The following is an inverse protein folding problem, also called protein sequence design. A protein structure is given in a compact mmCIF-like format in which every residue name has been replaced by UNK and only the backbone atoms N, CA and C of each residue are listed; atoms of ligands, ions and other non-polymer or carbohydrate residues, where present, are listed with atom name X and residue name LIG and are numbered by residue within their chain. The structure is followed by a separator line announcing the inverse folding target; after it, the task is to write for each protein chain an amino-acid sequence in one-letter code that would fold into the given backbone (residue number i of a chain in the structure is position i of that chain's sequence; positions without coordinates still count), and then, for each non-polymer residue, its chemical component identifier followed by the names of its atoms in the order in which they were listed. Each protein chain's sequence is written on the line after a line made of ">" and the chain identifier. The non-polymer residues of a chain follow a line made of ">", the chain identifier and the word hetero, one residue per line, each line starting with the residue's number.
data_IF_444310801295
#
_entry.id   IF_444310801295
#
_cell.length_a   1.000
_cell.length_b   1.000
_cell.length_c   1.000
_cell.angle_alpha   90.00
_cell.angle_beta   90.00
_cell.angle_gamma   90.00
#
_symmetry.space_group_name_H-M   'P 1'
#
loop_
_entity.id
_entity.type
_entity.pdbx_description
1 polymer ?
#
# COMPACT_ATOMS: atom_id res chain seq x y z
N UNK A 1 -17.53 -1.50 -15.83
CA UNK A 1 -16.61 -1.84 -14.21
C UNK A 1 -18.05 -1.66 -13.22
N UNK A 2 -18.57 -2.80 -12.77
CA UNK A 2 -19.39 -3.13 -11.56
C UNK A 2 -19.40 -2.06 -10.58
N UNK A 3 -19.67 -0.93 -10.26
CA UNK A 3 -19.31 0.11 -8.98
C UNK A 3 -20.26 0.00 -7.68
N UNK A 4 -19.26 -0.23 -6.81
CA UNK A 4 -19.85 -0.41 -5.46
C UNK A 4 -21.15 0.78 -5.18
N UNK A 5 -21.96 0.58 -4.49
CA UNK A 5 -22.69 1.95 -4.08
C UNK A 5 -22.67 2.81 -2.98
N UNK A 6 -23.02 3.20 -3.18
CA UNK A 6 -22.99 4.69 -2.27
C UNK A 6 -22.63 4.49 -0.57
N UNK A 7 -23.57 3.46 -0.06
CA UNK A 7 -24.04 2.80 1.45
C UNK A 7 -22.87 2.08 1.78
N UNK A 8 -22.06 1.57 0.92
CA UNK A 8 -21.20 0.07 1.34
C UNK A 8 -19.66 1.25 1.03
N UNK A 9 -19.66 2.47 0.19
CA UNK A 9 -18.48 2.80 0.57
C UNK A 9 -18.64 3.77 2.16
N UNK A 10 -19.76 3.92 2.21
CA UNK A 10 -20.02 4.48 3.95
C UNK A 10 -19.23 3.12 4.90
N UNK A 11 -19.93 2.30 4.64
CA UNK A 11 -20.15 1.25 5.70
C UNK A 11 -18.26 0.37 5.32
N UNK A 12 -17.89 0.37 4.38
CA UNK A 12 -16.61 -0.17 4.37
C UNK A 12 -15.70 0.79 4.66
N UNK A 13 -15.14 2.19 4.23
CA UNK A 13 -14.57 3.08 4.60
C UNK A 13 -14.50 3.62 6.01
N UNK A 14 -15.57 3.43 6.53
CA UNK A 14 -15.65 3.59 7.85
C UNK A 14 -15.01 2.74 9.26
N UNK A 15 -14.98 1.40 8.40
CA UNK A 15 -14.46 0.22 9.09
C UNK A 15 -12.96 0.27 8.73
N UNK A 16 -12.06 0.96 7.48
CA UNK A 16 -10.78 0.46 7.30
C UNK A 16 -10.03 2.09 8.22
N UNK A 17 -10.69 3.31 8.57
CA UNK A 17 -10.49 4.22 9.15
C UNK A 17 -10.49 3.92 10.90
N UNK A 18 -11.75 2.92 11.27
CA UNK A 18 -11.49 2.58 12.31
C UNK A 18 -10.00 1.53 12.77
N UNK A 19 -10.50 0.21 11.65
CA UNK A 19 -8.83 -0.14 11.66
C UNK A 19 -7.81 0.24 11.65
N UNK A 20 -7.63 1.21 11.14
CA UNK A 20 -6.47 1.94 11.07
C UNK A 20 -6.02 2.48 12.67
N UNK A 21 -6.67 3.19 13.47
CA UNK A 21 -6.40 3.45 14.75
C UNK A 21 -6.46 1.87 15.87
N UNK A 22 -6.54 1.02 15.48
CA UNK A 22 -6.58 -0.07 16.29
C UNK A 22 -5.27 -0.72 16.00
N UNK A 23 -4.88 -0.63 14.53
CA UNK A 23 -3.13 -0.86 14.12
C UNK A 23 -2.49 -0.46 14.75
N UNK A 24 -2.79 1.44 15.17
CA UNK A 24 -1.56 2.22 15.61
C UNK A 24 -1.21 1.73 17.11
N UNK A 25 -2.50 1.55 17.42
CA UNK A 25 -2.52 1.25 19.31
C UNK A 25 -2.10 0.04 19.35
N UNK A 26 -2.28 -1.27 18.09
CA UNK A 26 -1.81 -2.90 18.56
C UNK A 26 -0.49 -2.98 18.80
N UNK A 27 -0.02 -1.81 17.31
CA UNK A 27 1.86 -2.00 17.61
C UNK A 27 2.01 -1.35 18.99
N UNK A 28 1.84 -0.33 19.02
CA UNK A 28 2.55 0.67 20.65
C UNK A 28 1.73 -0.87 21.80
N UNK A 29 1.05 -1.44 21.68
CA UNK A 29 0.91 -2.11 23.36
C UNK A 29 1.32 -3.46 22.96
N UNK A 30 1.47 -4.06 21.85
CA UNK A 30 1.81 -5.59 21.33
C UNK A 30 2.87 -5.84 20.82
N UNK A 31 3.55 -4.68 19.86
CA UNK A 31 4.73 -5.08 18.85
C UNK A 31 5.72 -4.22 18.66
N UNK A 32 5.70 -3.11 19.71
CA UNK A 32 6.79 -2.10 19.84
C UNK A 32 7.52 -2.70 20.88
N UNK A 33 8.17 -4.25 20.70
CA UNK A 33 9.08 -5.16 21.67
C UNK A 33 9.97 -5.48 20.82
N UNK A 34 11.33 -6.82 21.43
CA UNK A 34 11.92 -7.59 20.59
C UNK A 34 11.13 -8.58 19.56
N UNK A 35 11.40 -8.52 18.37
CA UNK A 35 10.91 -9.84 17.61
C UNK A 35 11.97 -10.66 16.83
N UNK A 36 11.49 -11.69 16.80
CA UNK A 36 12.18 -13.10 15.92
C UNK A 36 12.08 -12.42 14.27
N UNK A 37 13.35 -12.13 13.55
CA UNK A 37 13.62 -12.18 12.03
C UNK A 37 13.72 -13.44 11.80
N UNK A 38 13.43 -13.94 10.40
CA UNK A 38 13.67 -15.15 9.32
C UNK A 38 13.38 -14.68 8.36
N UNK A 39 14.03 -15.63 7.10
CA UNK A 39 14.18 -15.48 5.63
C UNK A 39 13.69 -16.00 5.16
N UNK A 40 12.47 -16.04 4.44
CA UNK A 40 11.31 -16.48 3.02
C UNK A 40 12.25 -17.51 2.28
N UNK A 41 13.53 -16.81 1.63
CA UNK A 41 14.12 -16.82 0.40
C UNK A 41 14.98 -18.25 1.51
N UNK A 42 15.05 -19.65 0.55
CA UNK A 42 16.15 -20.91 0.87
C UNK A 42 17.65 -20.65 0.21
N UNK A 43 17.64 -19.49 -0.63
CA UNK A 43 18.78 -19.00 -1.13
C UNK A 43 19.83 -17.65 -0.92
N UNK A 44 20.45 -17.27 -1.83
CA UNK A 44 21.36 -16.28 -2.03
C UNK A 44 20.21 -15.11 -1.53
N UNK A 45 19.17 -14.78 -1.74
CA UNK A 45 18.09 -14.14 -1.74
C UNK A 45 17.70 -13.40 -0.39
N UNK A 46 17.25 -12.14 0.22
CA UNK A 46 16.97 -11.71 1.88
C UNK A 46 15.51 -11.07 1.09
N UNK A 47 14.20 -12.08 1.95
CA UNK A 47 13.27 -11.36 2.18
C UNK A 47 13.01 -11.98 3.48
N UNK A 48 13.03 -10.63 4.22
CA UNK A 48 12.64 -10.85 5.40
C UNK A 48 11.26 -11.00 6.15
N UNK A 49 10.80 -11.61 6.88
CA UNK A 49 9.70 -12.00 7.64
C UNK A 49 9.67 -11.92 9.32
N UNK A 50 8.85 -10.97 10.34
CA UNK A 50 9.46 -11.02 11.63
C UNK A 50 8.46 -11.87 12.15
N UNK A 51 7.99 -12.00 13.64
CA UNK A 51 6.81 -12.67 14.25
C UNK A 51 6.20 -11.67 14.29
N UNK A 52 6.16 -9.74 13.86
CA UNK A 52 5.25 -9.19 13.86
C UNK A 52 4.42 -9.21 12.60
N UNK A 53 5.28 -9.36 11.61
CA UNK A 53 3.68 -9.61 10.38
C UNK A 53 2.86 -10.21 10.58
N UNK A 54 3.23 -11.74 11.05
CA UNK A 54 2.05 -12.74 11.40
C UNK A 54 1.30 -12.61 12.16
N UNK A 55 1.61 -11.30 13.77
CA UNK A 55 1.00 -11.13 14.58
C UNK A 55 -0.09 -10.05 14.10
N UNK A 56 0.24 -9.06 13.22
CA UNK A 56 -0.50 -8.15 12.26
C UNK A 56 -1.70 -8.64 11.43
N UNK A 57 -1.25 -9.66 10.58
CA UNK A 57 -2.23 -10.65 9.79
C UNK A 57 -2.95 -11.41 10.48
N UNK A 58 -3.13 -11.75 11.72
CA UNK A 58 -3.67 -12.74 12.54
C UNK A 58 -4.74 -11.40 13.05
N UNK A 59 -4.62 -10.61 13.40
CA UNK A 59 -5.26 -9.54 14.16
C UNK A 59 -6.07 -8.61 13.17
N UNK A 60 -5.93 -8.17 11.92
CA UNK A 60 -6.29 -7.91 10.83
C UNK A 60 -7.65 -8.75 10.11
N UNK A 61 -7.24 -10.31 9.95
CA UNK A 61 -8.15 -11.04 9.91
C UNK A 61 -8.98 -11.02 10.97
N UNK A 62 -8.78 -10.88 12.06
CA UNK A 62 -10.25 -11.07 13.04
C UNK A 62 -10.61 -10.27 13.03
N UNK A 63 -10.51 -8.72 12.95
CA UNK A 63 -10.90 -7.89 12.55
C UNK A 63 -11.84 -7.78 11.44
N UNK A 64 -11.56 -8.08 10.39
CA UNK A 64 -12.15 -8.36 9.31
C UNK A 64 -13.19 -9.65 9.37
N UNK A 65 -13.53 -10.65 10.20
CA UNK A 65 -14.43 -11.73 10.11
C UNK A 65 -15.15 -11.13 10.97
N UNK A 66 -14.82 -10.50 11.46
CA UNK A 66 -15.46 -10.08 13.30
C UNK A 66 -16.94 -9.54 12.25
N UNK A 67 -16.64 -8.54 11.44
CA UNK A 67 -17.82 -7.58 10.57
C UNK A 67 -18.00 -8.25 9.26
N UNK A 68 -16.93 -8.76 8.80
CA UNK A 68 -17.51 -9.08 7.69
C UNK A 68 -17.20 -10.71 7.04
N UNK A 69 -18.09 -11.89 8.38
CA UNK A 69 -17.42 -13.41 7.95
C UNK A 69 -17.43 -13.83 6.78
N UNK A 70 -18.29 -13.60 5.68
CA UNK A 70 -18.33 -13.77 4.60
C UNK A 70 -17.46 -13.52 3.41
N UNK A 71 -16.80 -12.34 3.67
CA UNK A 71 -15.88 -11.88 2.70
C UNK A 71 -14.79 -13.00 2.84
N UNK A 72 -14.08 -12.56 1.28
CA UNK A 72 -12.84 -13.40 1.55
C UNK A 72 -11.78 -12.79 1.72
N UNK A 73 -10.70 -13.08 2.42
CA UNK A 73 -9.10 -12.52 2.82
C UNK A 73 -8.11 -13.10 2.38
N UNK A 74 -7.25 -12.57 1.13
CA UNK A 74 -5.57 -12.84 1.04
C UNK A 74 -4.43 -12.26 1.55
N UNK A 75 -4.21 -12.41 2.13
CA UNK A 75 -2.99 -12.24 2.57
C UNK A 75 -1.79 -12.46 2.71
N UNK A 76 -0.57 -12.00 2.35
CA UNK A 76 0.85 -12.57 2.46
C UNK A 76 1.05 -13.36 3.26
N UNK A 77 1.29 -13.59 4.60
CA UNK A 77 1.47 -14.36 5.68
C UNK A 77 0.43 -15.47 5.49
N UNK A 78 -0.26 -15.79 5.09
CA UNK A 78 -1.45 -16.81 5.95
C UNK A 78 -2.51 -16.97 4.30
N UNK A 79 -2.03 -16.63 3.00
CA UNK A 79 -2.85 -17.09 2.24
C UNK A 79 -3.96 -16.31 1.89
N UNK A 80 -4.53 -17.35 1.10
CA UNK A 80 -5.83 -17.08 0.90
C UNK A 80 -7.16 -17.98 1.74
N UNK A 81 -7.91 -17.04 2.33
CA UNK A 81 -9.42 -17.88 2.87
C UNK A 81 -10.54 -17.08 1.87
N UNK A 82 -10.94 -18.39 0.94
CA UNK A 82 -12.10 -18.61 -0.01
C UNK A 82 -12.98 -18.26 0.77
N UNK A 83 -14.04 -17.87 0.23
CA UNK A 83 -15.50 -18.16 0.49
C UNK A 83 -16.17 -17.83 -0.87
N UNK A 84 -17.95 -17.61 -0.96
CA UNK A 84 -18.38 -17.10 -1.91
C UNK A 84 -18.98 -16.03 -1.96
N UNK A 85 -17.90 -14.76 -1.98
CA UNK A 85 -18.15 -13.64 -1.96
C UNK A 85 -17.13 -12.93 -2.90
N UNK A 86 -18.24 -11.64 -3.92
CA UNK A 86 -17.81 -10.67 -4.50
C UNK A 86 -16.35 -10.03 -3.60
N UNK A 87 -16.51 -9.92 -2.86
CA UNK A 87 -15.82 -8.91 -1.84
C UNK A 87 -14.53 -9.61 -1.09
N UNK A 88 -13.38 -9.41 -1.73
CA UNK A 88 -11.79 -9.99 -1.19
C UNK A 88 -11.26 -9.18 -0.41
N UNK A 89 -10.61 -8.84 0.68
CA UNK A 89 -9.62 -7.81 1.56
C UNK A 89 -8.47 -8.32 0.73
N UNK A 90 -7.65 -7.87 0.80
CA UNK A 90 -6.15 -7.99 0.42
C UNK A 90 -5.12 -7.40 1.33
N UNK A 91 -4.19 -8.29 1.88
CA UNK A 91 -3.70 -7.68 3.49
C UNK A 91 -1.97 -7.90 3.38
N UNK A 92 -1.64 -6.71 3.19
CA UNK A 92 0.32 -6.72 3.48
C UNK A 92 0.04 -5.89 5.02
N UNK A 93 0.27 -7.22 6.20
CA UNK A 93 0.76 -7.00 7.26
C UNK A 93 1.63 -5.88 7.44
N UNK A 94 3.17 -5.87 6.96
CA UNK A 94 4.02 -4.68 7.03
C UNK A 94 4.41 -4.40 5.40
N UNK A 95 4.08 -3.59 4.79
CA UNK A 95 5.19 -3.47 4.13
C UNK A 95 6.38 -2.72 4.18
N UNK A 96 7.22 -2.90 3.36
CA UNK A 96 8.23 -2.34 3.82
C UNK A 96 9.15 -2.99 5.29
N UNK A 97 9.16 -4.58 5.08
CA UNK A 97 9.34 -5.72 6.28
C UNK A 97 11.43 -5.62 6.42
N UNK A 98 11.79 -4.87 5.52
CA UNK A 98 13.38 -4.20 5.73
C UNK A 98 13.63 -3.00 6.90
N UNK A 99 12.58 -2.10 6.36
CA UNK A 99 12.48 -1.15 6.82
C UNK A 99 12.15 -1.19 8.68
N UNK A 100 11.37 -2.20 8.27
CA UNK A 100 11.01 -2.73 10.08
C UNK A 100 11.85 -2.91 10.61
N UNK A 101 12.38 -3.82 10.22
CA UNK A 101 13.84 -5.14 11.20
C UNK A 101 14.99 -4.00 11.52
N UNK A 102 15.15 -2.52 10.69
CA UNK A 102 16.00 -2.10 11.13
C UNK A 102 15.47 -0.44 11.85
N UNK A 103 14.28 -0.57 11.97
CA UNK A 103 13.44 0.50 13.03
C UNK A 103 13.61 1.97 11.76
N UNK A 104 13.31 1.51 10.73
CA UNK A 104 12.81 2.74 9.84
C UNK A 104 11.39 3.20 9.72
N UNK A 105 10.91 4.27 10.29
CA UNK A 105 9.61 4.61 10.19
C UNK A 105 8.76 4.71 9.28
N UNK A 106 9.34 4.19 8.32
CA UNK A 106 8.39 4.47 6.99
C UNK A 106 7.60 3.01 6.20
N UNK A 107 7.78 1.95 7.52
CA UNK A 107 7.02 0.99 7.11
C UNK A 107 5.23 0.78 7.56
N UNK A 108 4.72 0.30 6.51
CA UNK A 108 2.79 0.59 6.76
C UNK A 108 1.98 -0.88 7.01
N UNK A 109 1.18 -0.60 7.17
CA UNK A 109 -0.13 -1.86 7.35
C UNK A 109 -1.03 -1.56 6.13
N UNK A 110 -0.87 -2.33 4.58
CA UNK A 110 -1.57 -2.15 3.91
C UNK A 110 -3.00 -2.62 3.55
N UNK A 111 -3.67 -2.31 3.40
CA UNK A 111 -4.96 -3.06 3.34
C UNK A 111 -5.87 -2.66 2.45
N UNK A 112 -6.88 -3.81 1.33
CA UNK A 112 -7.95 -3.46 0.34
C UNK A 112 -9.19 -3.63 0.15
N UNK A 113 -9.78 -3.46 0.11
CA UNK A 113 -11.19 -4.51 -0.21
C UNK A 113 -11.33 -4.44 -1.94
N UNK A 114 -11.39 -5.40 -2.17
CA UNK A 114 -11.48 -5.50 -3.75
C UNK A 114 -13.36 -6.02 -3.67
N UNK A 115 -13.69 -5.38 -4.80
CA UNK A 115 -14.96 -5.97 -5.46
C UNK A 115 -14.87 -6.29 -6.63
N UNK A 116 -14.98 -7.83 -7.32
CA UNK A 116 -15.05 -8.42 -7.95
C UNK A 116 -14.06 -8.56 -8.11
N UNK A 117 -12.56 -8.68 -7.88
CA UNK A 117 -11.01 -8.77 -8.54
C UNK A 117 -10.68 -7.31 -8.64
N UNK A 118 -11.34 -6.00 -8.44
CA UNK A 118 -11.02 -4.96 -8.75
C UNK A 118 -10.81 -3.73 -7.16
N UNK A 119 -9.76 -3.27 -7.06
CA UNK A 119 -9.40 -2.60 -5.52
C UNK A 119 -10.61 -1.76 -5.45
N UNK A 120 -10.97 -1.17 -4.94
CA UNK A 120 -12.15 -0.41 -4.62
C UNK A 120 -12.04 0.35 -3.44
N UNK A 121 -11.80 0.31 -2.28
CA UNK A 121 -10.66 0.33 -0.83
C UNK A 121 -9.59 0.52 -0.33
N UNK A 122 -8.58 1.28 0.25
CA UNK A 122 -8.04 1.11 0.30
C UNK A 122 -7.31 2.17 1.39
N UNK A 123 -6.36 1.36 2.24
CA UNK A 123 -5.93 1.68 3.54
C UNK A 123 -4.05 1.40 3.67
N UNK A 124 -3.86 2.53 3.95
CA UNK A 124 -2.02 2.65 3.96
C UNK A 124 -1.58 3.44 5.29
N UNK A 125 -1.70 2.41 6.20
CA UNK A 125 -1.17 2.99 7.66
C UNK A 125 -0.19 3.02 8.17
N UNK A 126 0.49 3.79 8.69
CA UNK A 126 2.19 4.24 9.26
C UNK A 126 2.22 3.97 10.32
N UNK A 127 2.30 3.24 11.68
CA UNK A 127 1.89 3.32 13.03
C UNK A 127 2.48 4.23 13.31
N UNK A 128 4.11 4.50 13.55
CA UNK A 128 5.53 5.04 13.89
C UNK A 128 4.88 7.09 13.17
N UNK A 129 4.65 6.89 12.14
CA UNK A 129 4.74 8.38 11.40
C UNK A 129 2.81 8.85 12.08
N UNK A 130 2.00 8.30 13.23
CA UNK A 130 0.74 8.36 13.57
C UNK A 130 -0.06 8.73 12.48
N UNK A 131 0.13 8.22 11.21
CA UNK A 131 -0.16 8.95 10.06
C UNK A 131 -0.86 7.78 9.19
N UNK A 132 -1.94 7.95 8.76
CA UNK A 132 -2.59 7.01 7.68
C UNK A 132 -3.48 7.56 6.10
N UNK A 133 -3.44 6.78 5.20
CA UNK A 133 -4.15 7.68 4.19
C UNK A 133 -5.30 6.41 3.74
N UNK A 134 -6.08 6.55 3.33
CA UNK A 134 -7.38 5.79 3.04
C UNK A 134 -8.09 6.99 1.84
N UNK A 135 -9.18 6.20 1.26
CA UNK A 135 -10.46 7.02 0.31
C UNK A 135 -11.29 6.00 0.63
N UNK A 136 -12.63 7.17 0.13
CA UNK A 136 -13.92 7.13 1.20
C UNK A 136 -14.78 6.64 -0.20
N UNK A 137 -14.68 7.10 -1.25
CA UNK A 137 -15.23 7.01 -2.48
C UNK A 137 -14.49 6.63 -3.93
N UNK A 138 -14.48 6.71 -4.99
CA UNK A 138 -13.60 7.02 -5.93
C UNK A 138 -13.68 8.31 -6.52
N UNK A 139 -13.41 9.31 -6.15
CA UNK A 139 -12.83 10.68 -5.94
C UNK A 139 -12.79 11.61 -4.74
N UNK A 140 -12.38 10.83 -3.48
CA UNK A 140 -12.36 11.48 -2.23
C UNK A 140 -11.10 10.21 -1.39
N UNK A 141 -9.98 10.66 -1.25
CA UNK A 141 -8.83 10.70 -0.66
C UNK A 141 -8.56 11.34 0.60
N UNK A 142 -7.99 10.64 1.44
CA UNK A 142 -7.44 11.50 2.74
C UNK A 142 -6.16 11.35 3.33
N UNK A 143 -5.74 11.89 3.97
CA UNK A 143 -4.76 11.82 5.33
C UNK A 143 -5.16 12.19 6.47
N UNK A 144 -4.91 11.29 7.50
CA UNK A 144 -5.28 11.62 8.45
C UNK A 144 -3.68 11.30 9.71
N UNK A 145 -3.45 12.46 10.34
CA UNK A 145 -2.47 12.36 10.43
C UNK A 145 -2.63 13.04 11.89
N UNK A 146 -2.18 12.93 13.14
CA UNK A 146 -2.22 12.95 14.49
C UNK A 146 -3.85 13.41 14.98
N UNK A 147 -4.84 12.60 14.38
CA UNK A 147 -6.02 12.99 14.39
C UNK A 147 -6.70 13.74 13.19
N UNK A 148 -5.79 14.38 12.55
CA UNK A 148 -6.46 15.54 11.91
C UNK A 148 -6.61 14.85 10.47
N UNK A 149 -7.82 15.10 9.77
CA UNK A 149 -8.08 14.60 8.65
C UNK A 149 -7.93 16.12 7.81
N UNK A 150 -7.31 15.63 6.30
CA UNK A 150 -7.56 16.43 5.41
C UNK A 150 -7.56 15.70 3.70
N UNK A 151 -8.35 16.14 3.53
CA UNK A 151 -8.83 15.67 1.64
C UNK A 151 -6.95 15.93 1.15
N UNK A 152 -6.70 14.93 0.23
CA UNK A 152 -5.59 15.12 -0.63
C UNK A 152 -5.88 14.89 -2.09
N UNK A 153 -4.94 15.44 -2.84
CA UNK A 153 -4.67 15.51 -4.36
C UNK A 153 -3.85 15.42 -4.81
N UNK A 154 -3.24 14.42 -6.20
CA UNK A 154 -2.06 14.96 -6.63
C UNK A 154 -1.87 15.80 -7.45
N UNK A 155 -0.54 16.43 -7.35
CA UNK A 155 0.12 17.36 -8.20
C UNK A 155 -0.12 17.70 -9.57
N UNK A 156 -1.16 17.92 -10.34
CA UNK A 156 -1.26 18.24 -11.69
C UNK A 156 -0.88 19.55 -12.18
N UNK A 157 -0.14 19.84 -11.29
CA UNK A 157 0.92 21.51 -12.08
C UNK A 157 2.30 21.18 -12.60
N UNK A 158 2.68 19.83 -11.65
CA UNK A 158 3.73 18.97 -12.37
C UNK A 158 4.02 19.18 -13.63
N UNK A 159 5.15 20.05 -13.70
CA UNK A 159 6.00 20.08 -15.11
C UNK A 159 7.51 19.21 -15.36
N UNK A 160 7.67 18.84 -16.67
CA UNK A 160 8.49 17.71 -16.75
C UNK A 160 10.04 18.15 -16.06
N UNK A 161 10.45 19.73 -16.44
CA UNK A 161 11.62 20.33 -16.32
C UNK A 161 11.90 20.43 -14.24
N UNK A 162 10.69 19.97 -13.75
CA UNK A 162 11.01 19.99 -12.25
C UNK A 162 10.24 19.27 -11.40
N UNK A 163 9.36 17.93 -12.24
CA UNK A 163 9.09 16.46 -11.87
C UNK A 163 10.16 15.88 -10.55
N UNK A 164 9.50 15.83 -9.50
CA UNK A 164 9.94 15.03 -7.89
C UNK A 164 9.68 13.54 -8.13
N UNK A 165 10.60 12.86 -8.74
CA UNK A 165 10.56 11.41 -9.03
C UNK A 165 10.94 10.78 -7.84
N UNK A 166 10.36 9.61 -7.26
CA UNK A 166 10.75 8.93 -6.18
C UNK A 166 11.14 7.36 -7.27
N UNK A 167 11.92 6.75 -6.98
CA UNK A 167 12.37 5.37 -7.73
C UNK A 167 12.92 4.51 -7.09
N UNK A 168 12.33 3.01 -6.97
CA UNK A 168 13.02 1.78 -6.76
C UNK A 168 12.98 0.50 -7.68
N UNK A 169 13.85 0.10 -7.54
CA UNK A 169 14.48 -1.02 -9.10
C UNK A 169 14.88 -2.23 -8.42
N UNK A 170 15.30 -1.89 -6.89
CA UNK A 170 15.53 -3.42 -5.92
C UNK A 170 15.98 -4.67 -6.82
N UNK A 171 17.09 -3.88 -7.36
CA UNK A 171 17.58 -4.92 -8.17
C UNK A 171 17.33 -5.67 -9.83
N UNK A 172 15.63 -5.58 -9.57
CA UNK A 172 15.14 -6.03 -11.03
C UNK A 172 15.33 -6.30 -12.33
N UNK A 173 16.03 -4.65 -12.53
CA UNK A 173 16.40 -4.41 -13.71
C UNK A 173 17.09 -5.37 -14.21
N UNK A 174 17.36 -5.89 -15.04
CA UNK A 174 18.68 -6.20 -16.07
C UNK A 174 19.78 -4.91 -16.22
N UNK A 175 21.48 -4.89 -16.12
CA UNK A 175 21.97 -3.98 -17.05
C UNK A 175 21.87 -3.59 -18.26
N UNK A 176 21.07 -4.32 -18.76
CA UNK A 176 20.53 -3.68 -20.18
C UNK A 176 19.69 -2.61 -20.18
N UNK A 177 18.65 -3.00 -19.01
CA UNK A 177 17.25 -2.47 -18.87
C UNK A 177 17.95 -0.93 -18.14
N UNK A 178 18.96 -1.44 -17.37
CA UNK A 178 19.51 0.02 -16.66
C UNK A 178 19.92 1.20 -17.47
N UNK A 179 20.81 0.35 -18.76
CA UNK A 179 20.89 1.40 -19.79
C UNK A 179 20.22 2.18 -20.34
N UNK A 180 18.24 2.05 -20.36
CA UNK A 180 17.21 2.50 -20.94
C UNK A 180 17.09 3.64 -20.23
N UNK A 181 17.59 3.85 -18.69
CA UNK A 181 16.63 4.63 -18.07
C UNK A 181 17.52 5.85 -17.52
N UNK A 182 18.72 6.52 -18.18
CA UNK A 182 19.63 7.37 -18.21
C UNK A 182 18.54 8.67 -17.89
N UNK A 183 17.94 9.03 -18.98
CA UNK A 183 16.77 10.15 -18.83
C UNK A 183 15.87 10.46 -17.47
N UNK A 184 15.76 9.32 -16.94
CA UNK A 184 15.16 9.04 -15.54
C UNK A 184 16.01 9.35 -14.50
N UNK A 185 17.33 8.97 -14.56
CA UNK A 185 18.36 8.74 -13.57
C UNK A 185 18.87 11.15 -13.77
N UNK A 186 18.75 11.10 -14.74
CA UNK A 186 19.21 12.85 -14.80
C UNK A 186 17.49 13.47 -14.18
N UNK A 187 16.22 13.35 -14.17
CA UNK A 187 15.14 13.19 -13.27
C UNK A 187 15.60 13.87 -11.95
N UNK A 188 14.89 15.21 -11.14
CA UNK A 188 15.11 14.86 -9.82
C UNK A 188 14.30 13.92 -8.87
N UNK A 189 15.60 12.98 -8.57
CA UNK A 189 14.89 12.01 -7.47
C UNK A 189 14.77 12.29 -6.17
N UNK A 190 13.77 11.83 -5.57
CA UNK A 190 13.85 11.75 -3.75
C UNK A 190 13.74 10.30 -3.45
N UNK A 191 14.45 9.82 -2.08
CA UNK A 191 14.11 8.83 -1.67
C UNK A 191 12.89 7.98 -1.54
N UNK A 192 13.20 6.59 -1.97
CA UNK A 192 12.08 6.05 -2.37
C UNK A 192 11.68 5.11 -0.45
N UNK A 193 10.80 5.12 -0.40
CA UNK A 193 10.09 4.55 1.22
C UNK A 193 8.51 3.84 0.63
N UNK A 194 8.94 2.29 -0.33
CA UNK A 194 7.39 2.09 -0.65
C UNK A 194 6.47 2.59 -0.47
N UNK A 195 5.16 1.79 0.66
CA UNK A 195 4.16 2.51 0.12
C UNK A 195 4.15 4.10 0.56
N UNK A 196 4.96 4.03 1.27
CA UNK A 196 4.77 5.99 1.62
C UNK A 196 5.22 6.64 0.58
N UNK A 197 5.85 6.27 -0.30
CA UNK A 197 6.28 7.34 -2.00
C UNK A 197 5.20 7.15 -2.59
N UNK A 198 4.14 6.29 -2.63
CA UNK A 198 2.85 6.13 -3.02
C UNK A 198 1.87 7.08 -2.80
N UNK A 199 1.96 7.18 -1.06
CA UNK A 199 1.17 8.21 -0.32
C UNK A 199 1.49 9.54 -0.29
N UNK A 200 2.58 9.48 -0.83
CA UNK A 200 3.46 11.08 -0.87
C UNK A 200 2.80 11.80 -1.99
N UNK A 201 2.67 10.71 -3.37
CA UNK A 201 2.27 10.78 -4.58
C UNK A 201 0.66 11.30 -4.54
N UNK A 202 0.16 10.81 -3.93
CA UNK A 202 -1.39 11.18 -3.69
C UNK A 202 -1.55 12.10 -2.60
N UNK A 203 -0.34 12.62 -2.03
CA UNK A 203 -0.57 13.87 -1.22
C UNK A 203 0.11 14.95 -2.41
N UNK A 204 0.51 14.94 -3.38
CA UNK A 204 1.03 15.83 -4.34
C UNK A 204 2.51 16.24 -3.61
N UNK A 205 3.38 15.83 -3.44
CA UNK A 205 4.48 16.31 -2.32
C UNK A 205 5.30 15.39 -3.37
N UNK A 206 4.91 14.06 -4.30
CA UNK A 206 5.96 13.42 -5.04
C UNK A 206 4.93 13.46 -6.56
N UNK A 207 5.53 13.53 -7.76
CA UNK A 207 4.84 13.83 -9.32
C UNK A 207 5.16 12.65 -9.82
N UNK A 208 5.48 11.49 -9.57
CA UNK A 208 5.91 10.14 -10.52
C UNK A 208 6.71 9.26 -9.24
N UNK A 209 6.37 8.09 -9.06
CA UNK A 209 6.69 6.83 -7.81
C UNK A 209 6.75 5.64 -9.48
N UNK A 210 7.99 5.14 -9.47
CA UNK A 210 8.42 4.02 -10.23
C UNK A 210 8.70 2.72 -9.41
N UNK A 211 8.18 1.59 -9.12
CA UNK A 211 8.66 0.92 -8.66
C UNK A 211 8.60 -0.87 -9.06
N UNK A 212 9.19 -1.62 -9.11
CA UNK A 212 9.61 -3.08 -9.73
C UNK A 212 9.28 -3.76 -8.72
N UNK A 213 8.32 -4.82 -9.23
CA UNK A 213 8.15 -6.15 -8.36
C UNK A 213 7.26 -6.34 -7.41
N UNK A 214 6.52 -5.60 -7.75
CA UNK A 214 5.15 -5.24 -6.37
C UNK A 214 4.42 -6.52 -6.37
N UNK A 215 4.04 -7.34 -5.28
CA UNK A 215 2.95 -7.74 -5.05
C UNK A 215 1.59 -6.95 -5.14
N UNK A 216 0.55 -7.90 -5.29
CA UNK A 216 -0.57 -7.55 -4.99
C UNK A 216 -1.23 -6.50 -3.79
N UNK A 217 -0.46 -7.22 -2.93
CA UNK A 217 -1.03 -6.82 -1.32
C UNK A 217 -0.31 -5.40 -1.53
N UNK A 218 1.07 -5.19 -2.38
CA UNK A 218 2.13 -4.15 -1.84
C UNK A 218 0.97 -2.99 -2.68
N UNK A 219 0.33 -3.10 -3.64
CA UNK A 219 -0.18 -2.01 -4.96
C UNK A 219 -1.82 -2.13 -4.91
N UNK A 220 -2.44 -3.27 -4.77
CA UNK A 220 -3.77 -2.87 -4.46
C UNK A 220 -4.72 -2.03 -3.57
N UNK A 221 -3.75 -1.92 -2.13
CA UNK A 221 -4.45 -1.23 -1.23
C UNK A 221 -4.16 0.57 -1.70
N UNK A 222 -3.15 0.81 -2.68
CA UNK A 222 -2.56 2.30 -2.82
C UNK A 222 -3.54 2.51 -4.31
N UNK A 223 -3.56 1.83 -5.13
CA UNK A 223 -4.33 2.14 -6.17
C UNK A 223 -5.75 2.80 -5.93
N UNK A 224 -6.69 2.58 -5.40
CA UNK A 224 -8.04 3.16 -4.94
C UNK A 224 -7.59 4.81 -4.23
N UNK A 225 -6.22 5.57 -3.66
CA UNK A 225 -5.94 6.04 -2.59
C UNK A 225 -5.69 7.09 -3.93
N UNK A 226 -4.58 6.33 -5.00
CA UNK A 226 -4.28 7.36 -5.88
C UNK A 226 -5.46 7.69 -6.66
N UNK A 227 -6.31 6.92 -7.21
CA UNK A 227 -7.38 7.44 -7.77
C UNK A 227 -8.08 8.00 -7.64
N UNK A 228 -8.95 8.19 -6.78
CA UNK A 228 -9.57 8.74 -5.65
C UNK A 228 -8.84 10.51 -5.52
N UNK A 229 -7.41 10.30 -5.05
CA UNK A 229 -6.98 11.38 -5.41
C UNK A 229 -6.36 12.57 -6.58
N UNK A 230 -7.12 11.46 -7.67
CA UNK A 230 -7.21 12.17 -9.06
C UNK A 230 -5.54 11.59 -9.87
N UNK A 231 -5.11 10.86 -9.16
CA UNK A 231 -3.30 10.41 -9.96
C UNK A 231 -4.01 9.13 -11.18
N UNK A 232 -3.08 8.75 -11.86
CA UNK A 232 -3.50 7.78 -12.60
C UNK A 232 -2.26 6.44 -12.13
N UNK A 233 -2.70 5.17 -11.90
CA UNK A 233 -1.56 4.33 -11.70
C UNK A 233 -1.62 3.23 -12.72
N UNK A 234 -0.22 2.38 -13.48
CA UNK A 234 -0.43 2.03 -14.04
C UNK A 234 0.71 1.00 -14.07
N UNK A 235 0.82 -0.08 -14.53
CA UNK A 235 2.35 -1.18 -14.94
C UNK A 235 2.53 0.16 -15.94
N UNK A 236 4.24 -0.57 -16.46
CA UNK A 236 5.12 0.01 -17.43
C UNK A 236 5.05 -0.07 -18.75
N UNK A 237 3.99 -1.06 -19.01
CA UNK A 237 3.46 -1.03 -20.66
C UNK A 237 1.79 -0.30 -20.40
N UNK A 238 1.93 0.68 -19.18
CA UNK A 238 0.38 1.45 -19.46
C UNK A 238 -1.04 0.76 -19.56
N UNK A 239 -0.73 -0.51 -18.74
CA UNK A 239 -1.86 -1.33 -18.50
C UNK A 239 -2.30 -1.34 -17.14
N UNK A 240 -3.28 -2.00 -16.82
CA UNK A 240 -3.86 -1.92 -15.29
C UNK A 240 -2.57 -2.39 -14.69
N UNK A 241 -2.69 -1.47 -13.32
CA UNK A 241 -2.13 -2.01 -12.04
C UNK A 241 -2.32 -3.27 -11.19
N UNK A 242 -2.87 -3.62 -11.87
CA UNK A 242 -4.33 -4.91 -10.28
C UNK A 242 -3.65 -6.14 -10.82
N UNK A 243 -2.77 -6.27 -11.85
CA UNK A 243 -1.94 -7.40 -11.82
C UNK A 243 -0.54 -7.48 -10.94
N UNK A 244 0.02 -6.66 -10.47
CA UNK A 244 0.74 -5.89 -9.75
C UNK A 244 2.04 -5.88 -10.27
N UNK A 245 3.09 -5.73 -9.82
CA UNK A 245 5.24 -6.40 -10.82
C UNK A 245 5.10 -5.08 -11.16
N UNK A 246 5.57 -4.40 -12.44
CA UNK A 246 6.33 -3.05 -12.19
C UNK A 246 5.37 -1.94 -12.45
N UNK A 247 5.39 -1.02 -11.42
CA UNK A 247 4.23 -0.03 -11.72
C UNK A 247 4.74 1.39 -11.24
N UNK A 248 4.64 2.00 -12.48
CA UNK A 248 4.02 3.82 -12.35
C UNK A 248 2.57 4.36 -11.67
N UNK A 249 3.20 5.33 -10.87
CA UNK A 249 1.86 6.32 -10.32
C UNK A 249 2.51 7.69 -10.69
#
# INVERSE_FOLDING_TARGET
>A
MSKLNSSNYKVFSKFLNDLAKKLTKYYYLRLNKPFKVSNKEKGKGYDPVTSADKSFEKFIRKEILKKFPKHQIKGEEFGQKKNKSDFTWVIDPIDGTRSFVIGNPTWSNLISLNYKGYPVLGLANFPILRKYYYNTSPKSAFVVEDNKKRKIKVNYKAKYSNVKLSAAFHGCISLNQQKKIPKILKMMQFPCADALSYSHFAEGKIDVVIQCANKIWDIHPLIPIIEAAGGVVSNWKNESATKAGNILA
#
